data_IF_333766211397
#
_entry.id   IF_333766211397
#
_cell.length_a   1.000
_cell.length_b   1.000
_cell.length_c   1.000
_cell.angle_alpha   90.00
_cell.angle_beta   90.00
_cell.angle_gamma   90.00
#
_symmetry.space_group_name_H-M   'P 1'
#
loop_
_entity.id
_entity.type
_entity.pdbx_description
1 polymer ?
#
# COMPACT_ATOMS: atom_id res chain seq x y z
N UNK A 1 -20.12 16.43 -47.58
CA UNK A 1 -18.91 15.21 -46.83
C UNK A 1 -18.05 16.20 -46.38
N UNK A 2 -18.36 15.74 -44.56
CA UNK A 2 -17.55 17.00 -43.81
C UNK A 2 -16.50 15.71 -42.75
N UNK A 3 -16.02 16.62 -42.79
CA UNK A 3 -14.28 16.15 -42.59
C UNK A 3 -14.25 15.76 -40.91
N UNK A 4 -14.19 14.78 -40.26
CA UNK A 4 -14.18 15.13 -38.87
C UNK A 4 -13.09 15.10 -38.23
N UNK A 5 -12.49 15.85 -38.16
CA UNK A 5 -11.07 16.32 -37.45
C UNK A 5 -11.38 15.69 -36.03
N UNK A 6 -10.62 14.45 -35.78
CA UNK A 6 -10.36 13.73 -34.82
C UNK A 6 -9.00 14.30 -34.12
N UNK A 7 -9.44 15.23 -33.01
CA UNK A 7 -8.42 15.65 -31.92
C UNK A 7 -8.37 14.74 -31.42
N UNK A 8 -6.68 13.94 -31.67
CA UNK A 8 -5.56 13.17 -30.88
C UNK A 8 -5.52 13.23 -29.31
N UNK A 9 -6.15 12.97 -28.62
CA UNK A 9 -5.98 12.66 -26.96
C UNK A 9 -4.17 13.24 -26.98
N UNK A 10 -3.78 14.09 -26.31
CA UNK A 10 -2.33 14.20 -25.63
C UNK A 10 -2.07 12.41 -25.05
N UNK A 11 -0.87 12.57 -25.46
CA UNK A 11 0.16 11.18 -24.89
C UNK A 11 0.16 11.38 -23.35
N UNK A 12 -0.42 10.54 -22.31
CA UNK A 12 0.36 11.10 -21.03
C UNK A 12 1.78 10.69 -20.81
N UNK A 13 2.71 11.55 -20.33
CA UNK A 13 3.87 11.30 -20.37
C UNK A 13 3.86 11.33 -18.35
N UNK A 14 3.83 10.10 -18.50
CA UNK A 14 4.23 9.24 -17.04
C UNK A 14 5.83 8.86 -17.02
N UNK A 15 6.36 9.00 -16.22
CA UNK A 15 8.06 8.27 -15.64
C UNK A 15 7.52 6.85 -15.72
N UNK A 16 7.50 5.70 -16.47
CA UNK A 16 7.72 4.75 -16.21
C UNK A 16 8.73 3.99 -15.04
N UNK A 17 8.03 3.41 -14.24
CA UNK A 17 8.65 2.72 -13.08
C UNK A 17 8.77 1.48 -13.34
N UNK A 18 9.90 0.57 -13.89
CA UNK A 18 10.23 -0.40 -14.09
C UNK A 18 9.55 -1.92 -13.60
N UNK A 19 8.50 -2.49 -13.38
CA UNK A 19 7.98 -3.74 -12.93
C UNK A 19 7.88 -4.46 -13.99
N UNK A 20 8.21 -5.46 -14.61
CA UNK A 20 8.52 -6.42 -15.84
C UNK A 20 6.98 -7.38 -14.63
N UNK A 21 5.63 -7.76 -15.34
CA UNK A 21 4.89 -6.52 -16.06
C UNK A 21 4.75 -5.11 -14.84
N UNK A 22 4.93 -4.24 -15.83
CA UNK A 22 4.13 -3.02 -15.32
C UNK A 22 3.31 -2.83 -13.91
N UNK A 23 3.73 -2.41 -12.23
CA UNK A 23 3.12 -2.42 -11.40
C UNK A 23 1.78 -1.35 -11.64
N UNK A 24 0.35 -1.64 -11.61
CA UNK A 24 -0.76 -0.74 -11.63
C UNK A 24 -0.12 0.48 -10.65
N UNK A 25 -0.65 1.65 -11.36
CA UNK A 25 -0.84 2.50 -10.51
C UNK A 25 -2.16 3.18 -10.50
N UNK A 26 -2.72 3.37 -8.99
CA UNK A 26 -3.26 3.80 -8.53
C UNK A 26 -4.11 4.56 -7.57
N UNK A 27 -4.73 5.76 -8.61
CA UNK A 27 -5.20 7.24 -7.33
C UNK A 27 -6.54 7.29 -6.68
N UNK A 28 -6.17 7.08 -5.34
CA UNK A 28 -7.20 7.34 -4.44
C UNK A 28 -7.26 8.74 -3.95
N UNK A 29 -8.86 9.36 -4.07
CA UNK A 29 -8.63 10.32 -3.94
C UNK A 29 -9.29 10.58 -2.35
N UNK A 30 -8.40 10.73 -1.45
CA UNK A 30 -8.54 10.57 0.21
C UNK A 30 -8.03 11.81 0.85
N UNK A 31 -8.89 12.67 1.96
CA UNK A 31 -7.58 13.88 2.50
C UNK A 31 -6.45 12.98 3.55
N UNK A 32 -5.37 14.03 2.78
CA UNK A 32 -3.99 13.64 3.77
C UNK A 32 -4.04 13.30 5.04
N UNK A 33 -3.06 13.25 5.74
CA UNK A 33 -2.98 12.29 7.44
C UNK A 33 -2.91 13.77 7.86
N UNK A 34 -3.47 13.85 9.32
CA UNK A 34 -2.86 15.14 9.76
C UNK A 34 -1.43 14.88 10.80
N UNK A 35 -0.66 15.96 11.12
CA UNK A 35 0.53 15.77 11.49
C UNK A 35 0.73 14.67 12.59
N UNK A 36 1.42 13.92 12.97
CA UNK A 36 1.92 12.85 13.69
C UNK A 36 1.23 11.38 13.16
N UNK A 37 0.20 11.72 12.00
CA UNK A 37 -0.70 10.10 11.70
C UNK A 37 -0.08 9.50 10.75
N UNK A 38 -0.39 8.52 10.47
CA UNK A 38 0.48 7.48 9.38
C UNK A 38 -0.70 7.98 8.24
N UNK A 39 -1.71 7.68 8.50
CA UNK A 39 -2.64 7.75 7.57
C UNK A 39 -4.19 8.45 7.86
N UNK A 40 -5.05 9.00 7.16
CA UNK A 40 -6.16 9.70 7.43
C UNK A 40 -7.18 8.20 7.37
N UNK A 41 -8.32 8.88 7.86
CA UNK A 41 -9.66 7.65 8.35
C UNK A 41 -10.29 7.04 6.95
N UNK A 42 -10.26 7.71 5.92
CA UNK A 42 -10.52 7.30 4.81
C UNK A 42 -9.85 6.64 3.64
N UNK A 43 -8.07 6.79 4.21
CA UNK A 43 -7.46 6.03 3.81
C UNK A 43 -7.34 4.51 4.83
N UNK A 44 -7.53 4.66 5.94
CA UNK A 44 -7.65 2.98 6.68
C UNK A 44 -9.11 2.06 5.78
N UNK A 45 -9.90 3.32 5.87
CA UNK A 45 -11.48 2.77 5.40
C UNK A 45 -11.22 1.72 4.23
N UNK A 46 -10.69 2.56 3.15
CA UNK A 46 -9.89 1.73 1.55
C UNK A 46 -9.66 0.90 2.16
N UNK A 47 -8.53 0.69 2.79
CA UNK A 47 -7.69 -0.30 2.66
C UNK A 47 -7.99 -1.49 3.08
N UNK A 48 -8.80 -1.13 3.90
CA UNK A 48 -9.75 -2.69 4.90
C UNK A 48 -10.83 -3.05 4.19
N UNK A 49 -11.50 -2.13 2.95
CA UNK A 49 -12.51 -2.71 2.37
C UNK A 49 -11.70 -3.41 1.24
N UNK A 50 -10.88 -2.74 0.40
CA UNK A 50 -10.45 -3.59 -0.91
C UNK A 50 -9.32 -4.61 -0.90
N UNK A 51 -9.19 -4.58 0.51
CA UNK A 51 -7.83 -5.73 0.71
C UNK A 51 -8.31 -6.77 1.76
N UNK A 52 -9.35 -6.89 2.38
CA UNK A 52 -9.98 -7.89 3.11
C UNK A 52 -11.24 -8.45 3.06
N UNK A 53 -11.69 -9.71 3.55
CA UNK A 53 -12.93 -10.27 4.24
C UNK A 53 -13.72 -10.01 5.33
N UNK A 54 -14.96 -10.24 5.76
CA UNK A 54 -15.68 -10.26 6.93
C UNK A 54 -14.96 -11.24 7.83
N UNK A 55 -14.13 -11.26 8.64
CA UNK A 55 -14.04 -12.10 9.95
C UNK A 55 -12.22 -12.09 9.45
N UNK A 56 -11.63 -11.51 8.37
CA UNK A 56 -10.13 -11.25 8.53
C UNK A 56 -9.38 -11.12 9.65
N UNK A 57 -8.06 -11.52 9.61
CA UNK A 57 -7.04 -10.67 10.85
C UNK A 57 -6.21 -9.64 10.15
N UNK A 58 -6.08 -8.81 10.86
CA UNK A 58 -5.57 -7.33 10.19
C UNK A 58 -4.10 -7.02 11.92
N UNK A 59 -2.95 -7.02 10.90
CA UNK A 59 -2.27 -6.54 11.97
C UNK A 59 -1.77 -4.86 11.47
N UNK A 60 -2.03 -4.16 12.77
CA UNK A 60 -2.25 -2.64 12.84
C UNK A 60 -0.62 -2.51 13.56
N UNK A 61 -0.03 -2.05 12.73
CA UNK A 61 1.39 -0.98 12.93
C UNK A 61 1.67 0.32 12.73
N UNK A 62 0.49 0.72 12.16
CA UNK A 62 0.21 1.96 12.10
C UNK A 62 0.26 3.05 13.28
N UNK A 63 0.78 4.55 13.32
CA UNK A 63 0.68 5.31 14.09
C UNK A 63 -1.02 5.93 14.22
N UNK A 64 -1.70 6.04 14.92
CA UNK A 64 -2.97 6.60 14.87
C UNK A 64 -3.85 6.07 15.39
N UNK A 65 -5.32 6.15 15.64
CA UNK A 65 -6.69 5.05 15.49
C UNK A 65 -7.53 5.07 14.00
N UNK A 66 -6.49 5.41 13.06
CA UNK A 66 -7.76 5.60 11.87
C UNK A 66 -7.66 4.02 11.62
N UNK A 67 -6.88 3.03 11.42
CA UNK A 67 -6.91 1.49 10.73
C UNK A 67 -7.82 0.79 11.87
N UNK A 68 -7.62 1.03 13.30
CA UNK A 68 -8.21 0.43 14.07
C UNK A 68 -9.98 0.75 14.13
N UNK A 69 -10.23 2.20 13.52
CA UNK A 69 -11.54 2.29 13.47
C UNK A 69 -12.51 1.88 12.31
N UNK A 70 -11.33 2.01 11.01
CA UNK A 70 -11.88 1.04 10.13
C UNK A 70 -12.30 -0.44 10.63
N UNK A 71 -11.03 -0.64 10.61
CA UNK A 71 -11.60 -2.44 11.41
C UNK A 71 -12.55 -3.18 12.22
N UNK A 72 -13.24 -1.86 12.86
CA UNK A 72 -14.34 -2.12 13.93
C UNK A 72 -15.53 -1.67 13.39
N UNK A 73 -15.35 -0.57 12.39
CA UNK A 73 -16.37 -0.50 11.45
C UNK A 73 -16.67 -1.28 10.21
N UNK A 74 -15.60 -1.84 9.78
CA UNK A 74 -15.91 -3.24 8.68
C UNK A 74 -16.25 -4.88 9.59
N UNK A 75 -16.23 -4.85 10.62
CA UNK A 75 -16.24 -6.03 11.44
C UNK A 75 -15.54 -7.25 11.11
N UNK A 76 -14.04 -6.56 10.93
CA UNK A 76 -12.32 -7.52 11.17
C UNK A 76 -12.10 -7.56 12.55
N UNK A 77 -11.06 -8.95 11.90
CA UNK A 77 -10.78 -9.10 13.69
C UNK A 77 -9.18 -8.11 13.07
N UNK A 78 -8.67 -7.84 14.62
CA UNK A 78 -7.26 -7.13 14.83
C UNK A 78 -6.25 -7.83 15.60
N UNK A 79 -5.04 -7.41 16.26
CA UNK A 79 -4.27 -7.24 16.64
C UNK A 79 -3.86 -6.16 16.69
N UNK A 80 -4.17 -5.23 17.74
CA UNK A 80 -3.96 -3.84 18.13
C UNK A 80 -2.62 -3.76 18.59
N UNK A 81 -1.26 -3.66 18.11
CA UNK A 81 -0.31 -3.33 19.20
C UNK A 81 -0.70 -1.83 19.41
N UNK A 82 -1.01 -1.67 20.72
CA UNK A 82 -0.79 -0.60 21.52
C UNK A 82 0.67 -1.40 22.24
N UNK A 83 1.38 -0.83 22.17
CA UNK A 83 2.96 -0.80 22.61
C UNK A 83 3.69 -1.85 21.64
N UNK A 84 4.72 -1.66 21.24
CA UNK A 84 5.91 -2.03 20.27
C UNK A 84 6.41 -2.98 21.36
N UNK A 85 6.34 -4.36 21.28
CA UNK A 85 7.47 -5.35 21.42
C UNK A 85 6.82 -6.98 21.73
N UNK A 86 5.71 -6.92 21.62
CA UNK A 86 5.20 -8.82 22.33
C UNK A 86 4.78 -8.94 20.98
N UNK A 87 4.60 -10.16 20.23
CA UNK A 87 4.87 -11.09 19.40
C UNK A 87 2.94 -10.81 18.05
N UNK A 88 3.50 -11.08 17.22
CA UNK A 88 2.85 -10.94 16.22
C UNK A 88 1.09 -11.80 16.15
N UNK A 89 1.23 -12.26 17.32
CA UNK A 89 -0.25 -13.45 17.42
C UNK A 89 0.75 -14.45 16.81
N UNK A 90 0.04 -15.66 17.22
CA UNK A 90 0.32 -16.95 16.25
C UNK A 90 -0.54 -16.97 14.93
N UNK A 91 -1.75 -16.39 15.14
CA UNK A 91 -2.73 -16.33 13.86
C UNK A 91 -1.93 -16.10 12.33
N UNK A 92 -2.02 -16.21 11.74
CA UNK A 92 -1.65 -15.63 10.05
C UNK A 92 -3.08 -14.45 9.72
N UNK A 93 -2.32 -13.30 9.49
CA UNK A 93 -3.17 -12.51 8.60
C UNK A 93 -3.14 -12.01 7.29
N UNK A 94 -4.27 -11.35 7.06
CA UNK A 94 -4.80 -11.06 5.87
C UNK A 94 -4.19 -9.71 5.28
N UNK A 95 -3.82 -8.93 5.69
CA UNK A 95 -3.48 -7.93 6.05
C UNK A 95 -2.54 -7.30 7.19
N UNK A 96 -1.20 -6.74 6.40
CA UNK A 96 -0.59 -6.29 7.91
C UNK A 96 -0.17 -4.71 7.00
N UNK A 97 -0.60 -3.57 8.04
CA UNK A 97 -0.34 -2.13 7.36
C UNK A 97 0.91 -1.45 8.72
N UNK A 98 1.47 -0.57 7.57
CA UNK A 98 2.81 -0.12 8.27
C UNK A 98 2.92 1.01 7.80
N UNK A 99 3.64 1.89 8.49
CA UNK A 99 4.40 2.95 8.17
C UNK A 99 5.72 2.86 7.67
N UNK A 100 6.15 4.13 6.94
CA UNK A 100 7.97 3.94 6.68
C UNK A 100 8.41 4.69 7.03
N UNK A 101 9.70 5.07 7.45
CA UNK A 101 10.62 3.89 7.90
C UNK A 101 10.36 3.24 8.74
N UNK A 102 10.13 1.60 8.64
CA UNK A 102 10.08 0.97 10.32
C UNK A 102 11.44 0.82 10.98
N UNK A 103 11.03 1.22 12.36
CA UNK A 103 11.43 1.51 13.86
C UNK A 103 12.18 0.41 14.14
N UNK A 104 13.95 0.54 13.80
CA UNK A 104 14.61 -0.42 14.88
C UNK A 104 15.49 -1.85 13.76
N UNK A 105 14.92 -2.06 12.82
CA UNK A 105 14.62 -3.48 12.33
C UNK A 105 15.73 -3.01 11.42
N UNK A 106 16.24 -4.57 10.55
CA UNK A 106 16.38 -4.79 9.35
C UNK A 106 15.65 -4.43 8.37
N UNK A 107 15.21 -3.46 7.35
CA UNK A 107 13.92 -3.88 6.15
C UNK A 107 13.60 -5.06 5.58
N UNK A 108 14.63 -5.78 5.20
CA UNK A 108 14.41 -7.21 4.33
C UNK A 108 14.03 -8.29 6.25
N UNK A 109 14.70 -7.79 7.11
CA UNK A 109 14.03 -8.88 8.08
C UNK A 109 12.38 -8.75 8.28
N UNK A 110 11.91 -7.17 8.79
CA UNK A 110 10.79 -6.70 8.88
C UNK A 110 9.91 -7.71 8.06
N UNK A 111 10.13 -7.40 6.78
CA UNK A 111 9.63 -8.12 5.34
C UNK A 111 9.18 -9.68 5.42
N UNK A 112 10.24 -10.34 5.93
CA UNK A 112 10.51 -11.81 6.16
C UNK A 112 9.29 -12.31 7.41
N UNK A 113 9.91 -11.34 8.37
CA UNK A 113 8.25 -11.53 9.78
C UNK A 113 7.12 -11.03 8.91
N UNK A 114 6.56 -10.15 8.40
CA UNK A 114 5.62 -9.92 7.49
C UNK A 114 5.09 -11.19 6.78
N UNK A 115 6.31 -11.92 5.72
CA UNK A 115 5.97 -13.24 5.17
C UNK A 115 5.39 -14.16 6.24
N UNK A 116 6.22 -14.07 7.20
CA UNK A 116 5.90 -15.74 7.75
C UNK A 116 4.71 -15.40 8.72
N UNK A 117 4.30 -14.47 8.48
CA UNK A 117 2.67 -14.14 9.22
C UNK A 117 1.78 -13.66 8.47
N UNK A 118 1.30 -13.65 7.46
CA UNK A 118 0.37 -13.50 6.74
C UNK A 118 0.00 -14.96 5.76
N UNK A 119 -1.35 -15.17 5.56
CA UNK A 119 -1.38 -15.90 4.97
C UNK A 119 -1.26 -16.47 3.43
N UNK A 120 -1.16 -17.42 2.44
CA UNK A 120 -0.83 -17.26 0.81
C UNK A 120 -2.08 -16.19 0.73
N UNK A 121 -2.09 -15.15 -0.20
CA UNK A 121 -1.99 -14.40 -0.82
C UNK A 121 -2.41 -12.97 -0.35
N UNK A 122 -2.00 -12.88 1.44
CA UNK A 122 -2.36 -11.93 2.07
C UNK A 122 -1.36 -10.78 1.54
N UNK A 123 -1.74 -9.61 2.11
CA UNK A 123 -0.44 -8.96 1.59
C UNK A 123 0.15 -7.86 2.71
N UNK A 124 1.06 -7.14 2.82
CA UNK A 124 1.40 -5.67 3.42
C UNK A 124 1.39 -4.38 2.60
N UNK A 125 0.70 -3.64 3.68
CA UNK A 125 0.36 -2.65 2.84
C UNK A 125 1.60 -1.44 3.70
N UNK A 126 2.26 -0.63 3.13
CA UNK A 126 3.85 0.15 3.05
C UNK A 126 2.83 1.48 2.95
N UNK A 127 3.32 2.20 4.51
CA UNK A 127 2.45 3.92 3.77
C UNK A 127 3.86 5.03 3.92
N UNK A 128 3.89 5.80 3.17
CA UNK A 128 5.01 6.45 2.83
C UNK A 128 4.56 7.77 2.55
N UNK A 129 5.07 8.82 3.16
CA UNK A 129 4.90 10.15 2.78
C UNK A 129 5.44 10.77 1.04
N UNK A 130 4.75 11.01 0.75
CA UNK A 130 4.89 11.39 -0.65
C UNK A 130 6.31 12.67 -1.12
N UNK A 131 6.79 12.48 -1.97
CA UNK A 131 7.67 13.25 -2.07
C UNK A 131 9.59 12.58 -2.36
N UNK A 132 9.84 11.90 -1.53
CA UNK A 132 10.93 11.02 -1.79
C UNK A 132 10.54 9.78 -2.78
N UNK A 133 11.84 10.48 -4.27
CA UNK A 133 11.53 8.86 -5.11
C UNK A 133 12.46 7.65 -4.81
N UNK A 134 12.97 7.76 -4.26
CA UNK A 134 14.20 6.57 -3.56
C UNK A 134 13.04 5.58 -2.69
N UNK A 135 12.75 5.94 -1.72
CA UNK A 135 11.58 5.87 -0.74
C UNK A 135 11.05 4.28 -0.98
N UNK A 136 10.01 4.64 -1.86
CA UNK A 136 9.27 3.00 -2.65
C UNK A 136 10.07 2.44 -3.39
N UNK A 137 11.02 2.67 -4.10
CA UNK A 137 12.06 1.63 -4.53
C UNK A 137 12.51 0.79 -3.73
N UNK A 138 13.41 1.21 -2.37
CA UNK A 138 13.77 0.75 -0.92
C UNK A 138 12.89 -0.28 -0.74
N UNK A 139 11.61 0.14 -0.56
CA UNK A 139 10.61 -0.80 -0.17
C UNK A 139 10.49 -1.92 -0.89
N UNK A 140 10.39 -1.82 -1.95
CA UNK A 140 10.05 -2.68 -2.98
C UNK A 140 11.35 -3.64 -3.15
N UNK A 141 12.66 -2.97 -3.21
CA UNK A 141 13.77 -4.22 -2.84
C UNK A 141 13.88 -4.72 -1.84
N UNK A 142 13.79 -4.11 -0.79
CA UNK A 142 13.70 -5.13 0.79
C UNK A 142 12.36 -6.24 0.45
N UNK A 143 11.57 -5.74 0.34
CA UNK A 143 10.24 -6.52 -0.02
C UNK A 143 10.29 -8.08 -0.79
N UNK A 144 10.83 -7.42 -1.96
CA UNK A 144 11.76 -8.68 -2.88
C UNK A 144 12.58 -9.47 -2.60
N UNK A 145 13.87 -9.00 -1.77
CA UNK A 145 14.76 -9.66 -0.66
C UNK A 145 14.35 -10.71 0.00
N UNK A 146 12.99 -10.28 1.15
CA UNK A 146 12.34 -10.97 1.52
C UNK A 146 11.21 -12.40 0.87
N UNK A 147 11.11 -12.31 -0.58
CA UNK A 147 10.27 -13.00 -1.08
C UNK A 147 8.97 -12.34 -1.14
N UNK A 148 8.81 -11.52 -1.03
CA UNK A 148 7.11 -10.67 -1.49
C UNK A 148 7.43 -10.53 -2.60
N UNK A 149 5.87 -10.30 -3.03
CA UNK A 149 5.91 -9.62 -4.77
C UNK A 149 5.54 -8.15 -5.03
N UNK A 150 5.56 -7.61 -5.56
CA UNK A 150 5.38 -6.21 -5.71
C UNK A 150 3.67 -6.09 -6.06
N UNK A 151 3.00 -5.53 -5.98
CA UNK A 151 1.25 -6.04 -6.21
C UNK A 151 0.59 -4.80 -6.95
N UNK A 152 0.90 -3.95 -7.07
CA UNK A 152 0.19 -2.65 -6.61
C UNK A 152 0.80 -1.04 -6.03
N UNK A 153 0.63 0.11 -6.64
CA UNK A 153 0.98 1.05 -6.33
C UNK A 153 -0.04 1.91 -6.35
N UNK A 154 -0.73 2.40 -4.67
CA UNK A 154 -1.68 3.57 -4.88
C UNK A 154 -1.08 4.53 -4.09
N UNK A 155 -0.91 5.70 -5.22
CA UNK A 155 -1.14 7.10 -4.89
C UNK A 155 -2.22 7.73 -4.40
N UNK A 156 -2.11 7.97 -3.18
CA UNK A 156 -3.16 9.20 -2.40
C UNK A 156 -3.21 10.46 -2.77
N UNK A 157 -3.89 10.96 -3.30
CA UNK A 157 -4.04 12.60 -3.78
C UNK A 157 -5.48 13.57 -2.57
N UNK A 158 -5.23 14.54 -1.97
CA UNK A 158 -6.64 15.29 -1.95
C UNK A 158 -7.46 15.03 -3.36
N UNK A 159 -8.42 15.75 -2.77
CA UNK A 159 -9.94 15.78 -3.87
C UNK A 159 -9.28 15.88 -5.13
N UNK A 160 -9.82 14.88 -6.35
CA UNK A 160 -9.35 15.57 -7.09
C UNK A 160 -9.66 16.60 -8.11
N UNK A 161 -8.80 16.71 -9.09
CA UNK A 161 -8.34 18.10 -9.91
C UNK A 161 -9.60 18.92 -10.22
N UNK A 162 -9.65 19.90 -9.65
CA UNK A 162 -11.00 20.59 -10.31
C UNK A 162 -10.78 20.75 -11.83
N UNK A 163 -11.80 20.68 -12.62
CA UNK A 163 -12.20 20.83 -13.91
C UNK A 163 -11.57 22.73 -14.13
N UNK A 164 -10.37 22.47 -15.02
CA UNK A 164 -10.12 23.85 -15.44
C UNK A 164 -8.53 24.28 -14.68
N UNK A 165 -8.37 23.83 -14.05
CA UNK A 165 -6.84 23.76 -12.90
C UNK A 165 -5.66 22.74 -13.73
N UNK A 166 -4.54 23.41 -13.79
CA UNK A 166 -3.81 22.37 -14.23
C UNK A 166 -3.47 21.35 -13.64
N UNK A 167 -3.27 20.23 -13.97
CA UNK A 167 -3.81 19.04 -13.70
C UNK A 167 -2.80 17.87 -12.82
N UNK A 168 -2.26 18.78 -11.57
CA UNK A 168 -1.22 17.89 -10.87
C UNK A 168 -2.14 17.72 -9.81
N UNK A 169 -1.86 16.27 -9.46
CA UNK A 169 -2.60 15.67 -8.11
C UNK A 169 -1.59 16.26 -6.89
N UNK A 170 -2.64 16.28 -6.19
CA UNK A 170 -1.32 16.81 -4.96
C UNK A 170 -1.75 15.57 -3.84
N UNK A 171 -0.78 14.48 -4.27
CA UNK A 171 -0.41 13.86 -3.72
C UNK A 171 0.44 13.31 -2.35
N UNK A 172 -0.29 13.32 -1.62
CA UNK A 172 0.72 13.41 -0.31
C UNK A 172 0.67 12.19 0.28
N UNK A 173 0.35 10.70 -0.32
CA UNK A 173 1.08 9.25 0.44
C UNK A 173 0.91 8.02 -0.39
N UNK A 174 2.04 7.80 -0.66
CA UNK A 174 2.68 6.45 -1.47
C UNK A 174 1.66 5.33 -0.29
N UNK A 175 1.32 4.18 -1.13
CA UNK A 175 0.86 2.81 -0.51
C UNK A 175 1.46 2.11 -1.78
N UNK A 176 2.32 0.62 -0.95
CA UNK A 176 2.79 0.01 -1.49
C UNK A 176 2.35 -1.36 -1.41
N UNK A 177 1.70 -2.33 -2.16
CA UNK A 177 0.76 -3.65 -1.39
C UNK A 177 2.06 -4.58 -1.96
N UNK A 178 2.26 -5.14 -1.02
CA UNK A 178 3.13 -6.39 -1.01
C UNK A 178 2.21 -7.62 -1.03
N UNK A 179 2.75 -8.37 -1.80
CA UNK A 179 1.71 -9.73 -1.74
C UNK A 179 2.56 -10.89 -1.04
N UNK A 180 2.34 -11.65 0.13
CA UNK A 180 2.40 -13.25 -0.01
C UNK A 180 1.89 -14.36 -1.12
N UNK A 181 3.21 -14.32 -2.52
CA UNK A 181 2.52 -15.10 -3.76
C UNK A 181 2.09 -16.84 -2.66
N UNK A 182 1.09 -17.07 -3.60
CA UNK A 182 0.43 -18.04 -3.70
C UNK A 182 1.05 -19.24 -4.56
N UNK A 183 1.50 -19.37 -5.48
CA UNK A 183 2.51 -19.25 -6.40
C UNK A 183 4.24 -20.25 -5.54
N UNK A 184 3.82 -21.59 -5.20
CA UNK A 184 4.54 -21.65 -4.36
C UNK A 184 6.11 -22.65 -5.73
N UNK A 185 6.83 -22.18 -5.36
CA UNK A 185 8.23 -22.96 -6.20
C UNK A 185 8.23 -23.23 -7.65
N UNK A 186 8.04 -22.06 -8.25
CA UNK A 186 8.54 -22.29 -9.86
C UNK A 186 10.09 -21.61 -10.16
N UNK A 187 11.31 -21.78 -10.18
CA UNK A 187 12.40 -21.56 -10.29
C UNK A 187 12.30 -21.08 -11.67
N UNK A 188 12.90 -20.13 -12.00
CA UNK A 188 13.07 -19.63 -13.48
C UNK A 188 14.74 -18.88 -13.07
N UNK A 189 15.79 -19.75 -13.16
CA UNK A 189 16.59 -19.54 -14.09
C UNK A 189 16.76 -20.01 -15.49
N UNK A 190 17.24 -18.62 -16.39
CA UNK A 190 16.85 -18.20 -17.49
C UNK A 190 18.00 -17.09 -18.06
#
# INVERSE_FOLDING_TARGET
MTDRNHHRAPVPVGDVVPGDPPVPITVWPVPAPHEGETMSNAMGVRLVHNLTHPSDLIVDLVEGPQLARAVIAAHRRSHLQATRQVGWGRESATLIVTGWPVADASSVEFFLRCRAHLVLGGCVAVLLAHGDVALPVDVVIAAKRAGLAYLQHIVAADRPPRRGQHAQLAIHTDVLILTRSAIGGGGADG
#
